data_IF_336835985895
#
_entry.id   IF_336835985895
#
_cell.length_a   1.000
_cell.length_b   1.000
_cell.length_c   1.000
_cell.angle_alpha   90.00
_cell.angle_beta   90.00
_cell.angle_gamma   90.00
#
_symmetry.space_group_name_H-M   'P 1'
#
loop_
_entity.id
_entity.type
_entity.pdbx_description
1 polymer ?
#
# COMPACT_ATOMS: atom_id res chain seq x y z
N UNK A 1 -7.86 -11.64 13.96
CA UNK A 1 -7.81 -11.41 11.95
C UNK A 1 -7.01 -10.03 12.19
N UNK A 2 -6.40 -9.94 11.18
CA UNK A 2 -4.85 -9.31 10.66
C UNK A 2 -5.87 -7.77 9.96
N UNK A 3 -5.69 -6.54 10.79
CA UNK A 3 -6.00 -5.27 10.14
C UNK A 3 -5.20 -5.11 9.53
N UNK A 4 -5.70 -4.93 7.88
CA UNK A 4 -4.37 -4.18 7.19
C UNK A 4 -4.62 -2.30 6.83
N UNK A 5 -3.87 -1.54 7.17
CA UNK A 5 -3.55 -0.45 6.65
C UNK A 5 -2.82 0.13 5.55
N UNK A 6 -3.53 0.53 4.79
CA UNK A 6 -2.76 1.16 3.86
C UNK A 6 -2.33 2.53 3.76
N UNK A 7 -1.09 3.19 3.17
CA UNK A 7 -1.03 4.66 2.71
C UNK A 7 -1.18 4.64 1.47
N UNK A 8 -0.89 5.62 0.92
CA UNK A 8 -1.54 6.85 -0.69
C UNK A 8 -0.55 5.73 -1.83
N UNK A 9 0.47 5.45 -1.68
CA UNK A 9 1.94 4.70 -2.74
C UNK A 9 1.12 3.31 -3.23
N UNK A 10 0.89 2.48 -2.20
CA UNK A 10 0.69 1.14 -3.09
C UNK A 10 -0.82 1.31 -3.45
N UNK A 11 -1.95 2.16 -3.16
CA UNK A 11 -3.67 2.18 -3.25
C UNK A 11 -3.21 3.01 -4.60
N UNK A 12 -2.62 3.92 -4.90
CA UNK A 12 -1.99 4.32 -6.36
C UNK A 12 -1.74 3.39 -7.40
N UNK A 13 -0.75 3.01 -7.08
CA UNK A 13 -0.25 1.85 -7.93
C UNK A 13 -1.25 0.93 -8.24
N UNK A 14 -1.77 -0.02 -7.23
CA UNK A 14 -2.51 -0.73 -7.79
C UNK A 14 -3.39 -0.11 -8.73
N UNK A 15 -4.19 0.91 -7.97
CA UNK A 15 -5.30 1.59 -9.39
C UNK A 15 -4.61 1.47 -10.94
N UNK A 16 -3.45 2.29 -10.93
CA UNK A 16 -2.81 2.46 -12.15
C UNK A 16 -2.45 1.14 -12.86
N UNK A 17 -2.38 -0.18 -12.04
CA UNK A 17 -2.34 -1.12 -13.21
C UNK A 17 -3.31 -2.01 -13.32
N UNK A 18 -4.68 -1.34 -12.89
CA UNK A 18 -5.69 -2.39 -12.77
C UNK A 18 -6.01 -3.43 -12.16
N UNK A 19 -4.72 -3.71 -10.86
CA UNK A 19 -5.27 -4.60 -9.68
C UNK A 19 -5.63 -4.18 -8.41
N UNK A 20 -6.12 -2.98 -8.15
CA UNK A 20 -6.66 -2.51 -6.70
C UNK A 20 -7.58 -4.01 -6.38
N UNK A 21 -8.32 -4.73 -7.34
CA UNK A 21 -8.79 -5.51 -6.63
C UNK A 21 -8.54 -6.62 -5.63
N UNK A 22 -6.97 -6.91 -5.93
CA UNK A 22 -6.51 -7.29 -5.30
C UNK A 22 -6.03 -7.34 -3.58
N UNK A 23 -6.22 -6.49 -3.45
CA UNK A 23 -6.49 -6.05 -2.09
C UNK A 23 -7.77 -6.92 -0.78
N UNK A 24 -8.63 -6.48 -2.01
CA UNK A 24 -9.98 -7.05 -1.00
C UNK A 24 -9.83 -8.83 -1.34
N UNK A 25 -9.37 -9.09 -2.56
CA UNK A 25 -8.73 -10.50 -2.87
C UNK A 25 -8.18 -11.67 -1.44
N UNK A 26 -6.96 -10.41 -1.08
CA UNK A 26 -6.16 -10.77 -0.23
C UNK A 26 -6.28 -10.79 1.02
N UNK A 27 -7.12 -9.64 1.65
CA UNK A 27 -7.53 -9.33 2.80
C UNK A 27 -8.37 -8.97 3.15
N UNK A 28 -9.57 -8.76 2.48
CA UNK A 28 -11.07 -8.47 2.74
C UNK A 28 -11.36 -6.86 2.81
N UNK A 29 -10.86 -6.78 3.50
CA UNK A 29 -11.00 -5.46 4.20
C UNK A 29 -9.75 -4.26 4.16
N UNK A 30 -9.29 -3.35 4.16
CA UNK A 30 -8.41 -2.31 4.05
C UNK A 30 -8.78 -0.78 4.59
N UNK A 31 -7.87 -0.85 6.00
CA UNK A 31 -8.61 0.64 6.62
C UNK A 31 -7.49 1.59 6.41
N UNK A 32 -8.08 2.84 5.78
CA UNK A 32 -7.14 4.13 5.60
C UNK A 32 -7.15 5.47 6.22
N UNK A 33 -6.20 5.91 6.63
CA UNK A 33 -6.73 7.39 7.38
C UNK A 33 -7.55 8.62 6.73
N UNK A 34 -8.08 9.64 6.95
CA UNK A 34 -8.50 10.52 6.39
C UNK A 34 -7.39 11.03 4.95
N UNK A 35 -6.12 11.30 5.34
CA UNK A 35 -5.33 12.26 5.47
C UNK A 35 -4.50 11.37 3.84
N UNK A 36 -4.94 10.09 3.51
CA UNK A 36 -4.61 9.49 2.52
C UNK A 36 -6.02 9.59 1.58
N UNK A 37 -6.92 9.52 1.77
CA UNK A 37 -8.08 9.96 1.00
C UNK A 37 -7.90 11.41 0.67
N UNK A 38 -7.36 11.98 1.53
CA UNK A 38 -7.07 13.56 0.95
C UNK A 38 -6.13 13.21 -0.20
N UNK A 39 -5.14 12.99 -0.16
CA UNK A 39 -3.94 12.65 -0.99
C UNK A 39 -4.58 11.69 -2.20
N UNK A 40 -5.24 11.12 -2.35
CA UNK A 40 -6.29 10.33 -3.56
C UNK A 40 -7.31 11.19 -4.14
N UNK A 41 -7.34 12.53 -3.38
CA UNK A 41 -8.31 13.00 -3.95
C UNK A 41 -7.64 14.49 -4.35
N UNK A 42 -6.35 14.53 -4.29
CA UNK A 42 -5.95 15.97 -4.67
C UNK A 42 -6.13 16.09 -6.30
N UNK A 43 -6.01 16.96 -6.38
CA UNK A 43 -6.16 17.78 -8.07
C UNK A 43 -5.19 16.61 -8.93
N UNK A 44 -3.92 17.24 -7.96
CA UNK A 44 -2.65 16.43 -8.96
C UNK A 44 -2.66 14.70 -8.88
N UNK A 45 -3.41 13.65 -8.77
CA UNK A 45 -3.06 12.57 -8.31
C UNK A 45 -3.77 11.81 -9.81
N UNK A 46 -3.39 11.10 -10.24
CA UNK A 46 -4.08 10.64 -11.66
C UNK A 46 -5.61 10.29 -11.82
N UNK A 47 -5.75 10.75 -12.72
CA UNK A 47 -7.31 10.16 -13.18
C UNK A 47 -7.83 9.64 -12.83
N UNK A 48 -7.17 8.39 -13.23
CA UNK A 48 -7.91 6.70 -12.76
C UNK A 48 -8.34 6.61 -11.41
N UNK A 49 -6.75 7.00 -10.56
CA UNK A 49 -7.38 7.30 -8.94
C UNK A 49 -8.54 8.53 -8.61
N UNK A 50 -8.30 9.33 -9.23
CA UNK A 50 -9.17 10.21 -8.63
C UNK A 50 -10.89 9.75 -9.13
N UNK A 51 -11.18 8.97 -9.88
CA UNK A 51 -12.64 7.84 -10.38
C UNK A 51 -12.59 6.91 -9.28
N UNK A 52 -11.53 6.45 -9.51
CA UNK A 52 -11.80 4.93 -8.70
C UNK A 52 -12.20 5.65 -6.98
N UNK A 53 -11.16 6.69 -6.63
CA UNK A 53 -11.44 6.84 -5.02
C UNK A 53 -13.17 7.61 -4.99
N UNK A 54 -13.81 8.08 -5.81
CA UNK A 54 -15.08 8.69 -6.12
C UNK A 54 -16.09 7.61 -5.92
N UNK A 55 -15.64 6.62 -6.40
CA UNK A 55 -16.64 5.59 -6.10
C UNK A 55 -15.96 4.49 -4.88
N UNK A 56 -15.40 5.23 -4.20
CA UNK A 56 -15.43 3.92 -2.88
C UNK A 56 -15.56 2.57 -2.51
N UNK A 57 -15.11 1.62 -3.08
CA UNK A 57 -15.54 0.32 -2.53
C UNK A 57 -16.10 0.54 -1.15
N UNK A 58 -16.58 -0.42 -0.72
CA UNK A 58 -17.31 -0.97 0.56
C UNK A 58 -15.90 -1.70 1.46
N UNK A 59 -15.15 -2.37 0.59
CA UNK A 59 -14.10 -2.93 1.77
C UNK A 59 -12.79 -1.94 2.30
N UNK A 60 -12.74 -0.76 1.86
CA UNK A 60 -12.13 0.69 1.91
C UNK A 60 -12.77 1.33 3.04
N UNK A 61 -11.92 1.42 4.29
CA UNK A 61 -12.87 1.52 5.70
C UNK A 61 -11.93 2.93 5.64
N UNK A 62 -12.60 4.38 5.89
CA UNK A 62 -11.47 5.10 6.29
C UNK A 62 -11.98 5.22 7.90
N UNK A 63 -10.47 5.06 9.05
CA UNK A 63 -10.98 5.66 10.20
C UNK A 63 -9.56 6.60 10.27
N UNK A 64 -9.96 7.55 11.45
CA UNK A 64 -9.01 8.64 12.04
C UNK A 64 -8.34 8.02 13.12
N UNK A 65 -6.96 8.03 13.30
CA UNK A 65 -6.32 7.63 14.41
C UNK A 65 -6.54 8.36 15.57
N UNK A 66 -6.95 7.29 16.70
CA UNK A 66 -7.63 7.52 18.13
C UNK A 66 -6.63 8.79 18.88
N UNK A 67 -5.62 8.91 18.65
CA UNK A 67 -4.29 9.83 19.21
C UNK A 67 -3.82 10.32 18.30
N UNK A 68 -3.94 11.61 17.90
CA UNK A 68 -2.92 12.59 17.75
C UNK A 68 -1.90 12.88 18.63
N UNK A 69 -1.07 11.22 18.64
CA UNK A 69 0.42 11.83 18.88
C UNK A 69 1.47 12.43 18.24
N UNK A 70 1.97 12.92 18.91
CA UNK A 70 3.11 14.44 18.13
C UNK A 70 4.37 13.46 18.63
N UNK A 71 4.59 12.18 17.67
CA UNK A 71 5.80 11.75 17.90
C UNK A 71 7.01 12.75 16.68
N UNK A 72 8.07 12.93 17.22
CA UNK A 72 8.70 14.07 16.78
C UNK A 72 9.57 13.13 15.90
N UNK A 73 9.81 11.31 16.02
CA UNK A 73 10.15 10.64 15.02
C UNK A 73 9.36 10.49 13.39
N UNK A 74 8.11 11.12 13.74
CA UNK A 74 7.27 11.02 12.65
C UNK A 74 7.08 12.23 12.32
N UNK A 75 7.60 13.18 12.41
CA UNK A 75 7.09 14.81 12.47
C UNK A 75 7.53 15.10 10.50
N UNK A 76 8.85 14.29 10.30
CA UNK A 76 9.10 14.58 8.89
C UNK A 76 8.85 13.60 8.14
N UNK A 77 7.98 13.07 8.19
CA UNK A 77 7.54 12.06 7.10
C UNK A 77 5.82 12.82 6.71
N UNK A 78 5.45 12.37 5.56
CA UNK A 78 4.58 12.61 5.03
C UNK A 78 3.27 12.78 6.00
N UNK A 79 2.36 13.72 5.84
CA UNK A 79 1.04 13.03 6.97
C UNK A 79 0.26 11.74 6.64
N UNK A 80 -0.29 11.39 5.32
CA UNK A 80 -0.18 10.24 5.13
C UNK A 80 -0.08 8.74 5.69
N UNK A 81 1.77 8.75 5.05
CA UNK A 81 2.16 7.88 5.95
C UNK A 81 2.33 7.97 7.41
N UNK A 82 2.50 9.13 7.99
CA UNK A 82 2.23 9.24 9.95
C UNK A 82 0.65 9.04 10.20
N UNK A 83 -0.13 9.42 9.28
CA UNK A 83 -1.49 8.39 9.96
C UNK A 83 -1.46 7.39 9.69
N UNK A 84 -0.88 6.43 8.53
CA UNK A 84 -0.86 5.29 8.65
C UNK A 84 -0.34 4.31 9.92
N UNK A 85 0.80 4.57 9.78
CA UNK A 85 1.60 4.90 11.24
C UNK A 85 0.88 4.55 12.17
N UNK A 86 0.34 5.43 12.51
CA UNK A 86 -0.25 5.79 14.14
C UNK A 86 -1.75 4.66 14.34
N UNK A 87 -2.63 4.47 13.18
CA UNK A 87 -3.66 3.97 13.06
C UNK A 87 -3.13 2.04 12.88
N UNK A 88 -1.58 1.96 12.26
CA UNK A 88 -1.02 0.32 12.42
C UNK A 88 -0.65 0.52 13.98
N UNK A 89 -0.17 1.43 14.76
CA UNK A 89 0.25 1.06 16.37
C UNK A 89 -0.90 1.01 17.41
N UNK A 90 -2.37 1.27 16.65
CA UNK A 90 -3.26 1.06 16.89
C UNK A 90 -4.03 -0.42 17.70
N UNK A 91 -3.27 -1.23 16.14
CA UNK A 91 -3.90 -2.96 16.40
C UNK A 91 -2.30 -3.52 17.23
N UNK A 92 -3.26 -5.05 17.56
CA UNK A 92 -2.18 -5.79 17.78
C UNK A 92 -1.71 -6.57 16.68
N UNK A 93 -2.45 -7.09 15.67
CA UNK A 93 -2.49 -7.69 14.63
C UNK A 93 -2.29 -7.05 13.33
N UNK A 94 -1.76 -6.43 12.71
CA UNK A 94 -1.47 -5.06 11.15
C UNK A 94 -0.63 -5.54 10.71
N UNK A 95 -1.13 -5.67 9.00
CA UNK A 95 -0.19 -5.12 8.25
C UNK A 95 -0.60 -3.91 7.38
N UNK A 96 0.89 -3.23 7.81
CA UNK A 96 0.84 -1.86 6.88
C UNK A 96 1.48 -2.33 5.64
N UNK A 97 0.51 -1.16 4.76
CA UNK A 97 1.12 -1.32 3.22
C UNK A 97 1.73 0.09 2.98
N UNK A 98 2.91 0.27 2.78
CA UNK A 98 3.94 1.52 2.18
C UNK A 98 4.84 1.03 1.75
N UNK A 99 5.28 2.23 0.87
CA UNK A 99 6.23 2.11 -0.14
C UNK A 99 7.25 2.63 -0.15
N UNK A 100 7.48 3.92 1.15
CA UNK A 100 8.44 4.52 0.85
C UNK A 100 9.05 4.10 1.87
N UNK A 101 10.84 3.94 1.56
CA UNK A 101 11.66 3.36 2.49
C UNK A 101 11.86 4.07 4.12
N UNK A 102 12.17 5.67 3.94
CA UNK A 102 12.28 5.87 5.17
C UNK A 102 10.94 5.65 6.70
N UNK A 103 9.37 5.44 5.25
CA UNK A 103 8.33 5.40 6.29
C UNK A 103 8.57 3.68 7.10
N UNK A 104 9.08 2.69 5.56
CA UNK A 104 9.15 1.25 5.86
C UNK A 104 9.72 1.16 7.56
N UNK A 105 11.15 1.84 7.45
CA UNK A 105 11.87 1.90 8.25
C UNK A 105 11.49 2.07 9.75
N UNK A 106 10.63 3.08 9.60
CA UNK A 106 10.07 3.88 10.71
C UNK A 106 8.87 2.55 11.37
N UNK A 107 8.21 2.00 10.49
CA UNK A 107 7.42 1.06 11.05
C UNK A 107 7.90 -0.38 11.41
N UNK A 108 9.17 -0.42 10.86
CA UNK A 108 9.74 -2.09 11.72
C UNK A 108 10.35 -1.80 12.89
N UNK A 109 10.73 -0.22 12.83
CA UNK A 109 11.76 -0.11 14.35
C UNK A 109 10.28 0.16 15.27
N UNK A 110 9.21 -0.09 15.13
CA UNK A 110 7.93 0.48 16.01
C UNK A 110 7.14 -1.13 16.38
N UNK A 111 8.00 -2.38 15.72
CA UNK A 111 7.92 -3.47 15.29
C UNK A 111 6.55 -3.98 14.69
N UNK A 112 6.05 -2.89 13.46
CA UNK A 112 4.92 -2.77 12.82
C UNK A 112 4.99 -3.88 11.70
N UNK A 113 4.43 -4.98 11.21
CA UNK A 113 4.73 -5.89 9.94
C UNK A 113 3.89 -5.34 8.73
N UNK A 114 5.25 -4.60 7.74
CA UNK A 114 4.82 -4.06 6.67
C UNK A 114 5.10 -4.68 5.36
N UNK A 115 4.50 -4.37 4.42
CA UNK A 115 4.86 -4.44 3.32
C UNK A 115 4.27 -3.16 1.79
N UNK A 116 5.13 -3.11 0.83
CA UNK A 116 4.91 -2.42 -0.32
C UNK A 116 4.10 -3.35 -1.56
N UNK A 117 3.64 -2.56 -2.70
CA UNK A 117 3.31 -2.88 -3.26
C UNK A 117 3.85 -4.08 -4.24
N UNK A 118 5.07 -4.26 -4.50
CA UNK A 118 5.95 -5.31 -4.89
C UNK A 118 5.54 -6.23 -4.23
N UNK A 119 5.29 -6.48 -2.76
CA UNK A 119 5.03 -7.17 -1.83
C UNK A 119 3.81 -7.99 -1.70
N UNK A 120 2.65 -6.56 -1.87
CA UNK A 120 1.35 -7.30 -2.74
C UNK A 120 1.27 -8.41 -3.44
N UNK A 121 1.99 -7.65 -4.94
CA UNK A 121 2.11 -8.44 -6.04
C UNK A 121 2.44 -9.64 -5.91
N UNK A 122 3.66 -10.35 -5.77
CA UNK A 122 4.57 -11.43 -4.54
C UNK A 122 3.56 -11.87 -4.21
N UNK A 123 2.44 -11.87 -3.00
CA UNK A 123 1.68 -12.47 -2.53
C UNK A 123 0.22 -13.08 -2.79
N UNK A 124 -0.05 -11.96 -4.25
CA UNK A 124 -0.93 -12.57 -4.95
C UNK A 124 -0.43 -13.56 -6.29
N UNK A 125 0.46 -13.12 -6.66
CA UNK A 125 1.14 -14.66 -7.72
C UNK A 125 1.20 -15.75 -6.87
N UNK A 126 1.66 -15.64 -5.73
CA UNK A 126 1.73 -17.15 -4.83
C UNK A 126 0.38 -17.40 -4.46
N UNK A 127 -0.53 -17.15 -4.64
CA UNK A 127 -1.70 -17.41 -4.68
C UNK A 127 -2.31 -17.86 -5.98
N UNK A 128 -1.99 -17.63 -7.07
CA UNK A 128 -2.46 -18.08 -8.35
C UNK A 128 -3.80 -16.98 -8.79
N UNK A 129 -3.22 -15.47 -8.29
CA UNK A 129 -4.66 -14.25 -8.29
C UNK A 129 -3.82 -13.44 -9.20
N UNK A 130 -2.43 -14.08 -9.77
CA UNK A 130 -1.90 -12.86 -10.80
C UNK A 130 -0.93 -13.43 -11.75
N UNK A 131 -1.21 -12.75 -13.24
CA UNK A 131 0.31 -12.95 -13.52
C UNK A 131 1.33 -12.01 -13.64
N UNK A 132 2.63 -12.38 -12.84
CA UNK A 132 3.40 -11.44 -12.06
C UNK A 132 4.18 -10.93 -13.24
N UNK A 133 4.62 -11.40 -14.03
CA UNK A 133 5.45 -10.48 -14.98
C UNK A 133 4.77 -9.57 -15.85
N UNK A 134 3.63 -10.10 -16.04
CA UNK A 134 2.61 -8.92 -16.77
C UNK A 134 2.46 -7.70 -16.26
N UNK A 135 2.19 -7.97 -14.69
CA UNK A 135 1.82 -6.58 -13.52
C UNK A 135 3.17 -6.28 -13.64
N UNK A 136 4.58 -6.33 -13.21
CA UNK A 136 5.15 -5.86 -13.27
C UNK A 136 5.87 -4.87 -14.28
N UNK A 137 5.65 -5.44 -15.74
CA UNK A 137 5.56 -4.46 -16.85
C UNK A 137 4.66 -3.44 -17.02
N UNK A 138 3.65 -3.58 -16.10
CA UNK A 138 2.28 -2.86 -15.82
C UNK A 138 3.29 -1.30 -14.86
N UNK A 139 3.64 -1.97 -14.41
CA UNK A 139 4.12 -1.22 -12.85
C UNK A 139 5.10 -0.14 -13.32
N UNK A 140 5.82 -1.04 -14.17
CA UNK A 140 7.69 -0.42 -14.52
C UNK A 140 6.81 0.85 -15.93
N UNK A 141 5.82 0.52 -16.60
CA UNK A 141 5.49 1.79 -17.51
C UNK A 141 4.54 3.06 -16.66
N UNK A 142 4.69 2.63 -14.82
CA UNK A 142 3.89 3.93 -14.53
C UNK A 142 5.47 4.68 -13.79
N UNK A 143 5.47 5.47 -12.67
CA UNK A 143 6.48 6.42 -12.05
C UNK A 143 7.10 5.69 -11.19
N UNK A 144 6.79 4.56 -11.32
CA UNK A 144 7.16 3.66 -9.61
C UNK A 144 8.73 3.53 -10.12
N UNK A 145 9.13 3.62 -8.60
CA UNK A 145 10.84 3.38 -9.06
C UNK A 145 11.06 2.12 -8.20
N UNK A 146 11.45 0.95 -9.39
CA UNK A 146 12.09 -0.18 -8.88
C UNK A 146 13.37 -0.68 -9.67
N UNK A 147 14.30 -1.37 -9.04
CA UNK A 147 15.51 -1.91 -9.96
C UNK A 147 15.22 -3.12 -10.75
N UNK A 148 15.80 -3.20 -12.02
CA UNK A 148 15.57 -4.17 -13.09
C UNK A 148 15.93 -5.51 -12.29
N UNK A 149 17.23 -5.62 -11.26
CA UNK A 149 17.48 -6.73 -10.46
C UNK A 149 16.65 -7.13 -9.70
N UNK A 150 15.62 -6.28 -8.86
CA UNK A 150 14.57 -6.73 -8.23
C UNK A 150 13.93 -7.15 -8.77
N UNK A 151 13.33 -6.90 -9.73
CA UNK A 151 12.43 -7.30 -10.99
C UNK A 151 12.50 -8.43 -11.55
N UNK A 152 14.00 -8.74 -11.91
CA UNK A 152 14.35 -10.11 -11.96
C UNK A 152 14.43 -11.14 -11.17
N UNK A 153 14.70 -10.88 -9.98
CA UNK A 153 14.35 -11.77 -8.88
C UNK A 153 13.33 -12.38 -8.63
N UNK A 154 12.15 -11.10 -8.79
CA UNK A 154 10.32 -11.69 -8.21
C UNK A 154 10.08 -12.60 -9.37
N UNK A 155 10.46 -12.56 -10.89
CA UNK A 155 10.14 -13.46 -12.07
C UNK A 155 10.37 -14.43 -11.61
N UNK A 156 12.10 -14.44 -11.48
CA UNK A 156 12.75 -15.73 -11.62
C UNK A 156 12.30 -16.61 -10.15
N UNK A 157 11.75 -15.86 -9.31
CA UNK A 157 10.88 -17.04 -7.73
C UNK A 157 9.54 -17.63 -8.25
N UNK A 158 8.83 -16.52 -8.88
CA UNK A 158 7.65 -16.83 -9.79
C UNK A 158 7.59 -17.88 -10.66
N UNK A 159 8.90 -17.92 -11.39
CA UNK A 159 9.10 -19.41 -12.37
C UNK A 159 9.18 -20.73 -11.71
N UNK A 160 9.94 -20.48 -10.44
CA UNK A 160 9.91 -21.98 -9.40
C UNK A 160 8.97 -22.17 -8.69
N UNK A 161 8.03 -21.60 -8.72
CA UNK A 161 6.24 -22.08 -7.83
C UNK A 161 5.84 -23.30 -8.56
#
# INVERSE_FOLDING_TARGET
MTVVVADTSPLNYLVLIGQIDLLRRLYGRVVVPPEVIAELTDGAAPREVLEWIRSRPEWLEVRTPLEDRSDSALSQIDPGERAAILLAQEERDVLLLIDDAAGRMKASRRHIPNTGTLGVLRAAAMRDLLDLPRALARLGATNFRVSQSLIDALIAEDLER
#
